data_IF_359632667776
#
_entry.id   IF_359632667776
#
_cell.length_a   1.000
_cell.length_b   1.000
_cell.length_c   1.000
_cell.angle_alpha   90.00
_cell.angle_beta   90.00
_cell.angle_gamma   90.00
#
_symmetry.space_group_name_H-M   'P 1'
#
loop_
_entity.id
_entity.type
_entity.pdbx_description
1 polymer ?
#
# COMPACT_ATOMS: atom_id res chain seq x y z
N UNK A 1 1.18 -61.52 -4.54
CA UNK A 1 -0.06 -62.07 -3.51
C UNK A 1 -0.72 -61.24 -3.65
N UNK A 2 -0.88 -59.83 -3.78
CA UNK A 2 -1.88 -58.97 -4.39
C UNK A 2 -3.15 -59.55 -5.37
N UNK A 3 -2.47 -60.19 -6.44
CA UNK A 3 -3.88 -61.01 -7.14
C UNK A 3 -4.72 -62.18 -6.33
N UNK A 4 -3.85 -63.08 -5.39
CA UNK A 4 -4.60 -64.12 -4.86
C UNK A 4 -6.01 -63.49 -3.76
N UNK A 5 -5.16 -61.80 -3.12
CA UNK A 5 -6.14 -61.07 -2.25
C UNK A 5 -7.29 -60.18 -3.10
N UNK A 6 -7.36 -60.18 -3.85
CA UNK A 6 -8.27 -59.38 -5.37
C UNK A 6 -9.12 -60.55 -5.51
N UNK A 7 -8.96 -62.10 -5.71
CA UNK A 7 -10.01 -62.97 -5.64
C UNK A 7 -10.97 -62.89 -4.62
N UNK A 8 -9.84 -63.19 -3.22
CA UNK A 8 -10.90 -63.57 -1.84
C UNK A 8 -11.42 -62.01 -1.61
N UNK A 9 -10.92 -60.94 -1.87
CA UNK A 9 -11.86 -59.43 -0.97
C UNK A 9 -13.21 -59.39 -2.03
N UNK A 10 -13.00 -59.92 -3.63
CA UNK A 10 -14.00 -59.81 -4.35
C UNK A 10 -15.29 -60.98 -4.18
N UNK A 11 -14.75 -61.73 -3.49
CA UNK A 11 -15.78 -62.95 -3.13
C UNK A 11 -16.28 -62.79 -2.19
N UNK A 12 -15.41 -62.44 -0.77
CA UNK A 12 -15.81 -61.87 0.31
C UNK A 12 -16.91 -60.77 0.28
N UNK A 13 -17.48 -59.91 -0.78
CA UNK A 13 -17.84 -58.14 -1.01
C UNK A 13 -16.98 -57.02 0.26
N UNK A 14 -15.65 -57.21 0.61
CA UNK A 14 -14.91 -56.57 1.37
C UNK A 14 -13.93 -55.51 0.27
N UNK A 15 -14.47 -54.39 -0.16
CA UNK A 15 -14.74 -53.60 -1.70
C UNK A 15 -13.24 -52.24 -1.02
N UNK A 16 -12.99 -52.15 0.31
CA UNK A 16 -12.65 -51.30 1.12
C UNK A 16 -11.05 -52.01 0.89
N UNK A 17 -10.73 -53.13 1.18
CA UNK A 17 -9.74 -53.87 1.47
C UNK A 17 -9.06 -54.60 -0.49
N UNK A 18 -10.18 -54.66 -1.45
CA UNK A 18 -10.03 -54.90 -2.55
C UNK A 18 -9.70 -53.25 -3.34
N UNK A 19 -10.09 -52.71 -3.02
CA UNK A 19 -9.70 -51.09 -3.94
C UNK A 19 -8.34 -50.99 -3.24
N UNK A 20 -7.79 -51.40 -1.96
CA UNK A 20 -6.15 -51.20 -1.26
C UNK A 20 -5.79 -52.14 -2.24
N UNK A 21 -5.88 -53.55 -2.44
CA UNK A 21 -4.80 -54.56 -3.19
C UNK A 21 -4.85 -54.27 -4.54
N UNK A 22 -5.85 -53.54 -4.96
CA UNK A 22 -5.80 -53.06 -6.74
C UNK A 22 -4.84 -51.73 -6.51
N UNK A 23 -5.39 -51.05 -6.14
CA UNK A 23 -4.10 -49.77 -5.83
C UNK A 23 -2.32 -50.53 -5.64
N UNK A 24 -2.43 -51.42 -4.79
CA UNK A 24 -1.63 -52.40 -5.17
C UNK A 24 -0.75 -53.00 -6.27
N UNK A 25 -1.53 -53.47 -6.83
CA UNK A 25 -1.74 -54.17 -8.45
C UNK A 25 -1.41 -53.04 -9.72
N UNK A 26 -1.55 -51.52 -9.14
CA UNK A 26 -1.46 -50.96 -10.31
C UNK A 26 -2.81 -50.49 -11.40
N UNK A 27 -3.88 -51.74 -10.74
CA UNK A 27 -4.91 -51.54 -11.04
C UNK A 27 -5.98 -50.38 -10.87
N UNK A 28 -5.77 -49.15 -11.34
CA UNK A 28 -6.64 -47.83 -10.52
C UNK A 28 -8.09 -47.78 -10.56
N UNK A 29 -8.26 -47.71 -11.96
CA UNK A 29 -9.58 -47.98 -13.03
C UNK A 29 -10.57 -48.73 -11.92
N UNK A 30 -10.00 -49.79 -11.87
CA UNK A 30 -10.86 -51.18 -11.00
C UNK A 30 -10.67 -50.67 -9.84
N UNK A 31 -10.07 -49.77 -8.94
CA UNK A 31 -10.01 -49.45 -7.60
C UNK A 31 -10.68 -48.57 -7.22
N UNK A 32 -10.91 -47.31 -8.12
CA UNK A 32 -12.09 -46.36 -8.36
C UNK A 32 -13.05 -46.84 -8.29
N UNK A 33 -13.56 -47.86 -9.10
CA UNK A 33 -14.98 -48.67 -8.72
C UNK A 33 -15.64 -49.35 -7.63
N UNK A 34 -14.15 -49.66 -7.26
CA UNK A 34 -14.39 -50.38 -6.24
C UNK A 34 -14.49 -49.81 -4.48
N UNK A 35 -13.82 -48.45 -4.44
CA UNK A 35 -14.08 -47.08 -3.87
C UNK A 35 -15.26 -46.90 -3.35
N UNK A 36 -16.07 -47.33 -5.05
CA UNK A 36 -17.37 -46.97 -5.38
C UNK A 36 -18.51 -47.85 -4.25
N UNK A 37 -18.35 -48.92 -4.66
CA UNK A 37 -19.09 -49.91 -3.92
C UNK A 37 -18.75 -50.10 -2.39
N UNK A 38 -17.84 -49.50 -1.43
CA UNK A 38 -17.40 -49.49 -0.28
C UNK A 38 -17.95 -47.89 0.07
N UNK A 39 -17.77 -47.33 -0.46
CA UNK A 39 -18.45 -45.58 0.26
C UNK A 39 -17.95 -44.95 0.95
N UNK A 40 -16.74 -45.23 1.15
CA UNK A 40 -16.02 -44.68 2.50
C UNK A 40 -15.12 -43.64 1.93
N UNK A 41 -15.01 -42.66 3.14
CA UNK A 41 -13.83 -41.74 2.51
C UNK A 41 -12.84 -42.13 3.16
N UNK A 42 -11.92 -43.01 3.80
CA UNK A 42 -10.77 -43.25 4.27
C UNK A 42 -10.10 -44.32 2.69
N UNK A 43 -11.96 -44.68 2.14
CA UNK A 43 -10.91 -45.82 0.92
C UNK A 43 -11.31 -44.70 -0.21
N UNK A 44 -11.63 -43.86 -0.47
CA UNK A 44 -11.63 -42.62 -1.25
C UNK A 44 -10.14 -42.13 -1.45
N UNK A 45 -9.71 -42.04 -0.37
CA UNK A 45 -8.31 -41.03 0.12
C UNK A 45 -7.41 -41.85 0.44
N UNK A 46 -7.53 -43.39 -0.01
CA UNK A 46 -6.38 -44.36 -0.27
C UNK A 46 -6.06 -44.54 -1.53
N UNK A 47 -6.94 -44.86 -2.41
CA UNK A 47 -6.83 -44.39 -3.73
C UNK A 47 -6.57 -43.56 -4.75
N UNK A 48 -7.33 -42.33 -4.21
CA UNK A 48 -6.86 -40.80 -4.51
C UNK A 48 -5.45 -40.96 -4.18
N UNK A 49 -4.71 -40.81 -3.40
CA UNK A 49 -3.21 -40.68 -2.96
C UNK A 49 -2.49 -41.72 -3.89
N UNK A 50 -3.12 -42.63 -4.18
CA UNK A 50 -2.04 -43.68 -4.96
C UNK A 50 -2.19 -43.03 -6.44
N UNK A 51 -3.24 -42.56 -6.38
CA UNK A 51 -3.54 -42.36 -8.03
C UNK A 51 -3.01 -41.09 -8.34
N UNK A 52 -2.38 -40.05 -7.81
CA UNK A 52 -1.59 -39.22 -7.57
C UNK A 52 -0.16 -39.46 -7.83
N UNK A 53 -0.24 -40.35 -7.10
CA UNK A 53 1.69 -40.88 -6.65
C UNK A 53 1.63 -41.97 -7.84
N UNK A 54 0.61 -42.20 -8.40
CA UNK A 54 0.77 -42.62 -9.82
C UNK A 54 0.44 -41.65 -11.29
N UNK A 55 0.50 -40.78 -11.22
CA UNK A 55 0.38 -39.70 -12.34
C UNK A 55 -0.92 -40.01 -12.91
N UNK A 56 -2.37 -40.79 -12.13
CA UNK A 56 -3.31 -40.97 -13.18
C UNK A 56 -3.98 -39.72 -12.54
N UNK A 57 -4.48 -38.23 -13.07
CA UNK A 57 -4.58 -37.29 -12.08
C UNK A 57 -6.16 -37.11 -12.71
N UNK A 58 -6.71 -37.99 -13.77
CA UNK A 58 -8.08 -37.85 -14.11
C UNK A 58 -8.88 -38.70 -13.34
N UNK A 59 -8.14 -40.18 -13.25
CA UNK A 59 -9.19 -40.73 -11.72
C UNK A 59 -8.55 -40.56 -10.43
N UNK A 60 -7.40 -39.42 -10.16
CA UNK A 60 -7.20 -38.85 -8.72
C UNK A 60 -8.35 -37.80 -8.54
N UNK A 61 -8.90 -36.79 -9.61
CA UNK A 61 -9.78 -36.40 -9.46
C UNK A 61 -11.26 -36.74 -9.40
N UNK A 62 -11.72 -37.57 -9.70
CA UNK A 62 -12.85 -38.50 -9.51
C UNK A 62 -13.12 -38.50 -8.21
N UNK A 63 -12.03 -39.28 -8.06
CA UNK A 63 -12.23 -40.12 -6.06
C UNK A 63 -11.82 -38.82 -5.49
N UNK A 64 -11.14 -37.57 -5.79
CA UNK A 64 -10.79 -36.28 -4.66
C UNK A 64 -12.52 -35.55 -4.69
N UNK A 65 -13.28 -35.92 -5.84
CA UNK A 65 -14.21 -34.79 -5.83
C UNK A 65 -15.23 -35.87 -4.96
N UNK A 66 -15.16 -36.69 -4.40
CA UNK A 66 -16.10 -37.66 -3.07
C UNK A 66 -15.42 -36.98 -1.87
N UNK A 67 -13.91 -36.96 -1.92
CA UNK A 67 -13.85 -36.62 -0.46
C UNK A 67 -13.60 -34.96 -0.30
N UNK A 68 -13.67 -33.87 -1.15
CA UNK A 68 -13.69 -32.59 -0.76
C UNK A 68 -14.94 -32.30 -0.24
N UNK A 69 -16.15 -32.93 -0.45
CA UNK A 69 -17.17 -32.35 -0.07
C UNK A 69 -17.23 -32.65 1.25
N UNK A 70 -16.44 -33.56 2.27
CA UNK A 70 -15.90 -33.05 3.52
C UNK A 70 -15.01 -32.20 3.66
N UNK A 71 -15.60 -31.17 4.84
CA UNK A 71 -14.66 -30.31 4.95
C UNK A 71 -13.37 -30.47 6.09
N UNK A 72 -13.56 -31.78 6.77
CA UNK A 72 -12.59 -31.65 7.40
C UNK A 72 -11.62 -32.61 7.15
N UNK A 73 -11.78 -33.06 5.77
CA UNK A 73 -10.54 -33.97 4.52
C UNK A 73 -9.83 -32.91 3.73
N UNK A 74 -10.73 -31.74 3.59
CA UNK A 74 -10.17 -30.98 2.74
C UNK A 74 -8.47 -30.26 2.71
N UNK A 75 -8.04 -29.89 4.14
CA UNK A 75 -6.47 -29.54 4.57
C UNK A 75 -5.68 -30.47 4.20
N UNK A 76 -6.41 -31.78 4.65
CA UNK A 76 -5.22 -33.02 4.37
C UNK A 76 -4.84 -33.38 2.86
N UNK A 77 -5.90 -33.51 2.06
CA UNK A 77 -5.82 -33.33 0.55
C UNK A 77 -5.40 -32.57 -0.19
N UNK A 78 -5.11 -30.88 0.80
CA UNK A 78 -4.94 -29.79 -0.08
C UNK A 78 -3.31 -29.92 0.19
N UNK A 79 -2.59 -30.11 0.93
CA UNK A 79 -1.46 -30.57 1.88
C UNK A 79 -0.63 -31.97 0.94
N UNK A 80 -1.31 -33.24 0.71
CA UNK A 80 -0.62 -33.81 -0.06
C UNK A 80 -0.72 -33.97 -1.46
N UNK A 81 -1.79 -32.76 -2.31
CA UNK A 81 -0.65 -32.48 -3.39
C UNK A 81 -0.16 -31.35 -3.46
N UNK A 82 -0.08 -30.36 -2.81
CA UNK A 82 1.40 -29.48 -2.85
C UNK A 82 2.60 -29.56 -2.24
N UNK A 83 2.56 -31.19 -1.30
CA UNK A 83 3.83 -31.31 -0.50
C UNK A 83 4.18 -32.06 -2.33
N UNK A 84 3.77 -32.64 -2.83
CA UNK A 84 4.23 -33.10 -4.49
C UNK A 84 4.52 -32.44 -5.58
N UNK A 85 4.22 -31.01 -5.71
CA UNK A 85 3.97 -29.56 -6.13
C UNK A 85 2.70 -29.98 -7.54
N UNK A 86 1.92 -31.10 -7.10
CA UNK A 86 0.86 -30.70 -8.34
C UNK A 86 -0.37 -29.41 -8.10
N UNK A 87 0.03 -28.45 -8.23
CA UNK A 87 -0.74 -27.31 -7.87
C UNK A 87 -1.70 -26.85 -8.77
N UNK A 88 -1.26 -27.41 -10.16
CA UNK A 88 -2.52 -26.91 -11.40
C UNK A 88 -3.22 -28.38 -11.31
N UNK A 89 -2.98 -29.41 -11.35
CA UNK A 89 -4.29 -30.65 -10.75
C UNK A 89 -5.04 -30.01 -9.81
N UNK A 90 -4.38 -29.62 -8.53
CA UNK A 90 -5.38 -29.24 -7.81
C UNK A 90 -6.32 -27.78 -7.78
N UNK A 91 -5.77 -27.18 -8.40
CA UNK A 91 -6.68 -25.93 -9.12
C UNK A 91 -7.74 -26.72 -9.60
N UNK A 92 -7.41 -27.43 -10.53
CA UNK A 92 -8.64 -27.99 -11.53
C UNK A 92 -9.44 -28.99 -10.88
N UNK A 93 -8.91 -29.62 -9.82
CA UNK A 93 -9.86 -30.34 -8.98
C UNK A 93 -10.85 -29.12 -8.55
N UNK A 94 -10.52 -28.22 -7.60
CA UNK A 94 -11.27 -27.43 -6.77
C UNK A 94 -12.00 -26.61 -7.65
N UNK A 95 -11.78 -25.94 -9.07
CA UNK A 95 -12.26 -25.48 -10.02
C UNK A 95 -13.76 -26.50 -10.39
N UNK A 96 -13.58 -28.16 -10.66
CA UNK A 96 -14.47 -28.74 -10.56
C UNK A 96 -15.71 -28.96 -9.14
N UNK A 97 -14.43 -28.74 -8.20
CA UNK A 97 -15.81 -29.08 -6.84
C UNK A 97 -16.39 -27.84 -6.41
N UNK A 98 -16.12 -26.71 -7.40
CA UNK A 98 -17.12 -25.57 -6.65
C UNK A 98 -18.50 -25.53 -7.82
N UNK A 99 -18.92 -26.38 -8.29
CA UNK A 99 -19.79 -26.69 -9.23
C UNK A 99 -20.55 -27.83 -8.29
N UNK A 100 -20.52 -29.04 -7.59
CA UNK A 100 -21.00 -29.58 -6.34
C UNK A 100 -22.24 -28.82 -5.56
N UNK A 101 -23.11 -29.54 -5.83
CA UNK A 101 -24.94 -28.89 -4.78
C UNK A 101 -23.87 -29.00 -3.08
N UNK A 102 -22.88 -29.58 -3.00
CA UNK A 102 -22.73 -29.99 -1.11
C UNK A 102 -21.10 -28.98 -1.13
N UNK A 103 -20.57 -27.84 -2.27
CA UNK A 103 -19.54 -26.85 -1.88
C UNK A 103 -19.51 -26.53 -0.73
N UNK A 104 -18.23 -26.36 -0.02
CA UNK A 104 -18.82 -25.12 1.22
C UNK A 104 -17.46 -24.09 1.37
N UNK A 105 -17.07 -23.48 2.21
CA UNK A 105 -16.37 -22.74 2.13
C UNK A 105 -14.59 -22.37 2.23
N UNK A 106 -14.84 -23.65 2.64
CA UNK A 106 -13.16 -23.99 2.42
C UNK A 106 -13.00 -23.93 1.24
N UNK A 107 -13.28 -24.73 0.21
CA UNK A 107 -13.04 -24.83 -1.35
C UNK A 107 -13.14 -23.69 -1.61
N UNK A 108 -13.70 -22.86 -1.91
CA UNK A 108 -13.79 -21.33 -1.90
C UNK A 108 -12.49 -20.83 -1.40
N UNK A 109 -12.25 -20.66 -0.70
CA UNK A 109 -11.17 -20.04 0.13
C UNK A 109 -9.87 -20.86 -0.24
N UNK A 110 -9.47 -21.77 -0.27
CA UNK A 110 -8.37 -22.59 -0.56
C UNK A 110 -8.01 -22.22 -1.71
N UNK A 111 -9.18 -22.57 -2.96
CA UNK A 111 -8.77 -21.66 -4.35
C UNK A 111 -8.68 -20.17 -4.64
N UNK A 112 -8.90 -19.61 -3.59
CA UNK A 112 -8.71 -18.07 -3.57
C UNK A 112 -6.68 -18.02 -3.39
N UNK A 113 -6.74 -18.61 -2.35
CA UNK A 113 -5.24 -18.88 -1.60
C UNK A 113 -4.28 -19.44 -3.06
N UNK A 114 -4.85 -20.17 -3.83
CA UNK A 114 -4.10 -21.01 -4.80
C UNK A 114 -4.18 -19.72 -5.83
N UNK A 115 -5.34 -19.17 -6.27
CA UNK A 115 -4.74 -17.94 -7.24
C UNK A 115 -4.24 -17.41 -6.86
N UNK A 116 -4.09 -16.62 -5.57
CA UNK A 116 -3.20 -15.44 -5.39
C UNK A 116 -1.70 -15.61 -5.82
N UNK A 117 -1.40 -17.06 -5.63
CA UNK A 117 0.19 -17.04 -6.01
C UNK A 117 0.34 -17.55 -6.80
N UNK A 118 -0.35 -18.26 -7.49
CA UNK A 118 -0.30 -19.22 -9.08
C UNK A 118 -0.95 -18.53 -10.35
N UNK A 119 -1.81 -18.20 -10.12
CA UNK A 119 -2.90 -17.28 -11.33
C UNK A 119 -3.21 -16.42 -10.89
N UNK A 120 -2.88 -15.11 -10.58
CA UNK A 120 -3.72 -14.04 -10.13
C UNK A 120 -4.65 -13.56 -11.41
N UNK A 121 -4.24 -13.71 -12.41
CA UNK A 121 -5.18 -13.10 -13.70
C UNK A 121 -7.08 -14.30 -13.71
N UNK A 122 -6.88 -15.01 -12.08
CA UNK A 122 -7.81 -15.65 -11.98
C UNK A 122 -8.97 -15.49 -10.98
N UNK A 123 -8.20 -14.50 -10.16
CA UNK A 123 -8.66 -14.09 -8.82
C UNK A 123 -9.82 -12.99 -8.96
N UNK A 124 -9.88 -12.01 -10.02
CA UNK A 124 -10.83 -10.76 -9.78
C UNK A 124 -12.24 -11.90 -10.01
N UNK A 125 -12.51 -12.47 -11.09
CA UNK A 125 -13.32 -12.97 -11.56
C UNK A 125 -14.00 -14.09 -10.73
N UNK A 126 -12.71 -15.08 -9.50
CA UNK A 126 -13.13 -15.64 -8.73
C UNK A 126 -14.14 -15.25 -7.49
N UNK A 127 -13.40 -13.76 -7.19
CA UNK A 127 -13.89 -13.34 -6.08
C UNK A 127 -15.08 -12.03 -6.14
N UNK A 128 -15.54 -11.57 -7.42
CA UNK A 128 -16.72 -11.52 -7.83
C UNK A 128 -17.89 -12.29 -7.77
N UNK A 129 -17.72 -13.20 -8.43
CA UNK A 129 -18.82 -14.72 -8.26
C UNK A 129 -18.56 -14.79 -6.89
N UNK A 130 -18.09 -14.87 -5.83
CA UNK A 130 -17.57 -15.59 -4.35
C UNK A 130 -17.39 -15.40 -3.16
N UNK A 131 -17.17 -14.27 -3.63
CA UNK A 131 -16.46 -13.28 -2.03
C UNK A 131 -17.96 -13.85 -0.69
N UNK A 132 -19.05 -14.07 -0.54
CA UNK A 132 -20.23 -14.31 0.17
C UNK A 132 -19.77 -15.85 0.76
N UNK A 133 -18.81 -16.63 0.02
CA UNK A 133 -18.95 -17.98 0.43
C UNK A 133 -17.19 -18.25 0.84
N UNK A 134 -16.51 -17.00 0.98
CA UNK A 134 -15.14 -16.99 1.34
C UNK A 134 -14.81 -16.55 2.52
N UNK A 135 -13.77 -17.25 3.33
CA UNK A 135 -13.01 -16.69 4.33
C UNK A 135 -12.61 -15.44 4.43
N UNK A 136 -13.08 -13.94 4.40
CA UNK A 136 -12.33 -12.80 3.95
C UNK A 136 -11.41 -13.19 4.55
N UNK A 137 -11.14 -12.83 6.11
CA UNK A 137 -9.77 -12.36 6.43
C UNK A 137 -8.74 -13.53 6.25
N UNK A 138 -8.99 -14.76 5.97
CA UNK A 138 -7.77 -15.84 5.41
C UNK A 138 -7.38 -15.37 4.07
N UNK A 139 -8.03 -14.49 3.13
CA UNK A 139 -8.17 -14.83 1.76
C UNK A 139 -7.24 -13.44 1.78
N UNK A 140 -7.57 -11.75 2.22
CA UNK A 140 -7.11 -11.11 2.60
C UNK A 140 -5.30 -11.16 2.81
N UNK A 141 -5.30 -12.05 3.92
CA UNK A 141 -3.49 -12.12 4.35
C UNK A 141 -2.80 -12.66 2.96
N UNK A 142 -3.45 -13.73 2.15
CA UNK A 142 -3.23 -14.31 1.04
C UNK A 142 -3.04 -13.13 -0.13
N UNK A 143 -4.11 -12.23 -0.09
CA UNK A 143 -3.78 -11.33 -1.39
C UNK A 143 -3.21 -10.38 -0.98
N UNK A 144 -2.48 -9.80 0.26
CA UNK A 144 -1.57 -9.15 0.36
C UNK A 144 0.10 -9.60 0.46
N UNK A 145 0.34 -10.75 0.69
CA UNK A 145 1.52 -11.46 0.41
C UNK A 145 1.93 -11.81 -0.71
N UNK A 146 0.74 -11.76 -2.13
CA UNK A 146 0.55 -11.68 -3.41
C UNK A 146 0.82 -10.57 -4.41
N UNK A 147 0.77 -9.11 -3.08
CA UNK A 147 0.58 -8.28 -3.37
C UNK A 147 -0.48 -7.76 -4.89
N UNK A 148 -1.52 -8.31 -4.95
CA UNK A 148 -2.94 -8.42 -5.39
C UNK A 148 -3.82 -6.79 -4.96
N UNK A 149 -3.22 -5.85 -5.31
CA UNK A 149 -3.71 -4.44 -4.47
C UNK A 149 -5.39 -4.45 -4.89
N UNK A 150 -5.90 -4.35 -6.27
CA UNK A 150 -6.96 -4.34 -7.05
C UNK A 150 -7.78 -5.03 -6.48
N UNK A 151 -7.47 -6.17 -5.89
CA UNK A 151 -8.55 -7.84 -5.22
C UNK A 151 -8.84 -7.47 -3.51
N UNK A 152 -7.46 -6.83 -2.99
CA UNK A 152 -7.26 -6.58 -1.85
C UNK A 152 -8.74 -5.46 -1.20
N UNK A 153 -8.17 -4.41 -2.31
CA UNK A 153 -8.97 -3.44 -2.14
C UNK A 153 -10.82 -3.44 -2.13
N UNK A 154 -10.60 -4.63 -3.16
CA UNK A 154 -12.40 -5.30 -3.30
C UNK A 154 -12.73 -5.89 -2.48
N UNK A 155 -11.60 -6.50 -1.39
CA UNK A 155 -11.88 -7.74 -0.19
C UNK A 155 -12.58 -6.51 0.89
N UNK A 156 -11.23 -5.66 0.96
CA UNK A 156 -11.58 -4.28 2.14
C UNK A 156 -13.19 -3.76 2.04
N UNK A 157 -13.69 -3.21 0.70
CA UNK A 157 -14.49 -2.83 0.46
C UNK A 157 -16.50 -4.03 0.91
N UNK A 158 -16.16 -5.46 0.63
CA UNK A 158 -16.77 -6.20 1.11
C UNK A 158 -17.26 -6.59 2.30
N UNK A 159 -15.94 -6.31 3.35
CA UNK A 159 -15.46 -6.50 4.52
C UNK A 159 -16.14 -5.17 5.30
N UNK A 160 -16.35 -4.01 4.85
CA UNK A 160 -16.67 -2.62 5.21
C UNK A 160 -15.14 -2.53 6.30
N UNK A 161 -14.25 -2.18 5.65
CA UNK A 161 -12.89 -2.00 5.82
C UNK A 161 -12.25 -1.32 5.48
N UNK A 162 -13.31 -0.10 4.98
CA UNK A 162 -13.05 1.06 4.62
C UNK A 162 -11.58 1.74 4.62
N UNK A 163 -11.32 2.06 6.17
CA UNK A 163 -9.69 2.83 6.67
C UNK A 163 -8.67 1.97 5.44
N UNK A 164 -8.39 0.80 5.83
CA UNK A 164 -7.80 -0.28 4.94
C UNK A 164 -8.00 -0.41 3.55
N UNK A 165 -8.92 -0.21 2.74
CA UNK A 165 -9.23 0.22 1.92
C UNK A 165 -8.40 1.34 0.78
N UNK A 166 -8.89 2.90 1.88
CA UNK A 166 -8.28 3.67 1.15
C UNK A 166 -6.87 3.90 1.25
N UNK A 167 -6.19 3.43 2.64
CA UNK A 167 -4.30 3.28 2.90
C UNK A 167 -3.89 2.49 1.70
N UNK A 168 -4.54 1.68 1.42
CA UNK A 168 -4.00 0.17 -0.11
C UNK A 168 -4.23 1.76 -1.18
N UNK A 169 -5.15 1.67 -1.58
CA UNK A 169 -5.53 3.04 -2.74
C UNK A 169 -4.68 3.86 -2.65
N UNK A 170 -3.76 4.72 -1.85
CA UNK A 170 -2.94 5.53 -1.49
C UNK A 170 -1.53 4.76 -1.49
N UNK A 171 -1.00 3.93 -0.75
CA UNK A 171 0.33 3.45 -1.07
C UNK A 171 0.95 2.89 -2.38
N UNK A 172 -0.56 2.65 -3.15
CA UNK A 172 -0.68 1.69 -4.43
C UNK A 172 -1.56 2.18 -5.49
N UNK A 173 -1.49 3.38 -6.02
CA UNK A 173 -2.52 4.17 -6.97
C UNK A 173 -2.54 3.75 -8.07
N UNK A 174 -1.64 2.94 -8.53
CA UNK A 174 -1.31 2.38 -10.29
C UNK A 174 -2.28 1.32 -10.00
N UNK A 175 -2.13 0.62 -9.71
CA UNK A 175 -2.98 -0.72 -9.88
C UNK A 175 -4.50 -1.05 -8.86
N UNK A 176 -4.89 0.05 -7.79
CA UNK A 176 -5.93 -0.11 -7.19
C UNK A 176 -6.47 0.79 -6.71
N UNK A 177 -6.49 2.33 -7.32
CA UNK A 177 -6.94 3.77 -7.40
C UNK A 177 -7.93 3.38 -8.53
N UNK A 178 -9.44 3.90 -8.16
CA UNK A 178 -10.57 4.57 -9.25
C UNK A 178 -10.79 5.78 -8.32
N UNK A 179 -11.04 6.63 -9.25
CA UNK A 179 -11.68 7.92 -9.17
C UNK A 179 -13.01 7.47 -8.09
N UNK A 180 -14.22 7.22 -8.77
CA UNK A 180 -15.59 6.97 -7.56
C UNK A 180 -15.30 6.30 -6.70
N UNK A 181 -14.42 4.98 -7.04
CA UNK A 181 -14.41 4.21 -5.72
C UNK A 181 -14.05 4.80 -4.62
N UNK A 182 -13.03 5.50 -4.84
CA UNK A 182 -12.17 5.95 -3.52
C UNK A 182 -12.86 7.16 -2.90
N UNK A 183 -13.95 8.08 -3.47
CA UNK A 183 -15.27 9.26 -2.86
C UNK A 183 -16.04 8.15 -2.24
N UNK A 184 -16.47 7.11 -2.68
CA UNK A 184 -17.47 6.62 -2.09
C UNK A 184 -16.82 5.98 -0.91
N UNK A 185 -16.00 5.23 -0.60
CA UNK A 185 -15.06 4.38 0.38
C UNK A 185 -14.57 5.69 1.12
N UNK A 186 -14.02 7.06 0.95
CA UNK A 186 -13.51 7.86 2.01
C UNK A 186 -15.05 8.28 2.80
N UNK A 187 -15.98 8.30 2.21
CA UNK A 187 -17.05 9.26 2.94
C UNK A 187 -17.22 8.16 3.89
N UNK A 188 -17.06 6.98 4.08
CA UNK A 188 -17.59 5.86 4.85
C UNK A 188 -16.61 5.45 5.82
N UNK A 189 -15.30 6.39 6.12
CA UNK A 189 -14.29 5.65 7.07
C UNK A 189 -14.56 7.13 8.11
N UNK A 190 -14.42 6.48 9.30
CA UNK A 190 -14.61 6.97 10.64
C UNK A 190 -12.90 7.71 10.88
N UNK A 191 -12.15 7.47 10.74
CA UNK A 191 -11.13 8.22 10.90
C UNK A 191 -10.85 9.41 10.19
N UNK A 192 -10.96 10.65 10.89
CA UNK A 192 -10.54 11.94 10.48
C UNK A 192 -9.29 12.08 9.63
N UNK A 193 -8.05 11.25 10.30
CA UNK A 193 -7.12 11.72 9.72
C UNK A 193 -6.85 11.18 8.95
N UNK A 194 -7.31 9.88 8.34
CA UNK A 194 -7.22 9.59 6.90
C UNK A 194 -7.72 10.65 5.82
N UNK A 195 -8.82 11.62 6.02
CA UNK A 195 -9.02 12.55 5.09
C UNK A 195 -8.34 13.65 4.93
N UNK A 196 -7.52 13.71 5.77
CA UNK A 196 -5.89 14.91 5.98
C UNK A 196 -4.86 13.99 5.01
N UNK A 197 -4.53 12.73 5.02
CA UNK A 197 -3.76 11.96 4.68
C UNK A 197 -4.10 12.00 2.85
N UNK A 198 -5.94 11.81 2.76
CA UNK A 198 -6.21 11.76 1.09
C UNK A 198 -6.28 13.06 0.76
N UNK A 199 -6.41 13.81 1.35
CA UNK A 199 -6.31 15.66 0.61
C UNK A 199 -4.51 15.67 0.51
N UNK A 200 -3.76 15.46 0.80
CA UNK A 200 -2.46 15.33 0.75
C UNK A 200 -1.96 14.50 -0.11
N UNK A 201 -2.28 13.39 -0.60
CA UNK A 201 -2.40 12.20 -1.93
C UNK A 201 -3.06 13.09 -2.82
N UNK A 202 -4.12 13.55 -3.24
CA UNK A 202 -4.91 14.00 -4.21
C UNK A 202 -4.17 15.62 -4.64
N UNK A 203 -3.49 16.43 -3.49
CA UNK A 203 -2.48 17.05 -3.95
C UNK A 203 -1.11 16.72 -4.23
N UNK A 204 -0.76 16.11 -3.96
CA UNK A 204 0.29 15.77 -4.65
C UNK A 204 0.54 15.00 -5.95
N UNK A 205 -0.54 14.35 -6.11
CA UNK A 205 -0.48 13.35 -7.30
C UNK A 205 -1.83 13.90 -8.06
N UNK A 206 -2.85 14.53 -7.77
CA UNK A 206 -4.21 14.91 -8.79
C UNK A 206 -4.83 16.33 -8.80
N UNK A 207 -3.88 17.38 -8.49
CA UNK A 207 -4.53 18.41 -8.01
C UNK A 207 -5.82 18.80 -8.53
N UNK A 208 -6.04 18.65 -9.61
CA UNK A 208 -7.27 19.05 -10.63
C UNK A 208 -8.73 18.35 -9.87
N UNK A 209 -8.55 17.09 -9.08
CA UNK A 209 -9.50 16.51 -8.67
C UNK A 209 -9.81 16.49 -7.01
N UNK A 210 -9.34 17.53 -6.55
CA UNK A 210 -9.17 18.21 -5.05
C UNK A 210 -10.41 18.62 -5.30
N UNK A 211 -10.91 19.46 -5.44
CA UNK A 211 -11.91 20.34 -5.38
C UNK A 211 -13.61 19.10 -4.89
N UNK A 212 -13.53 17.97 -6.26
CA UNK A 212 -14.50 16.73 -5.97
C UNK A 212 -14.46 16.46 -4.94
N UNK A 213 -13.46 16.21 -4.48
CA UNK A 213 -12.71 15.22 -2.99
C UNK A 213 -13.49 16.18 -1.87
N UNK A 214 -12.91 17.54 -2.05
CA UNK A 214 -14.02 18.27 -0.59
C UNK A 214 -14.96 18.21 -0.82
N UNK A 215 -15.67 18.36 -1.68
CA UNK A 215 -17.28 18.05 -1.68
C UNK A 215 -18.32 17.04 -0.97
N UNK A 216 -17.30 15.58 -1.37
CA UNK A 216 -17.82 14.94 -0.56
C UNK A 216 -17.16 14.85 1.06
N UNK A 217 -16.28 15.23 1.11
CA UNK A 217 -15.81 15.72 2.73
C UNK A 217 -16.54 16.82 3.38
N UNK A 218 -16.82 17.35 2.98
CA UNK A 218 -17.37 18.81 3.59
C UNK A 218 -18.80 18.25 4.60
N UNK A 219 -19.41 17.24 4.94
CA UNK A 219 -20.18 16.96 6.13
C UNK A 219 -19.15 16.80 7.45
N UNK A 220 -18.05 16.09 7.40
CA UNK A 220 -17.52 15.76 8.52
C UNK A 220 -16.15 16.17 8.66
N UNK A 221 -15.66 17.83 7.49
CA UNK A 221 -14.35 17.92 7.82
C UNK A 221 -14.23 19.16 8.51
N UNK A 222 -13.50 19.26 9.55
CA UNK A 222 -12.95 20.54 9.75
C UNK A 222 -12.76 21.85 9.00
N UNK A 223 -12.99 22.54 8.76
CA UNK A 223 -13.20 23.68 7.92
C UNK A 223 -11.82 24.99 8.39
N UNK A 224 -11.57 24.67 9.32
CA UNK A 224 -10.81 25.61 10.26
C UNK A 224 -9.65 24.71 9.69
N UNK A 225 -9.15 23.76 10.20
CA UNK A 225 -7.59 23.35 10.23
C UNK A 225 -7.81 22.68 8.80
N UNK A 226 -8.73 22.57 8.16
CA UNK A 226 -8.53 22.40 6.52
C UNK A 226 -7.87 23.78 5.80
N UNK A 227 -8.45 24.63 6.16
CA UNK A 227 -8.36 26.26 5.41
C UNK A 227 -6.48 26.20 6.19
N UNK A 228 -6.24 25.87 7.06
CA UNK A 228 -5.13 25.79 7.50
C UNK A 228 -4.28 25.39 7.34
N UNK A 229 -4.52 23.40 6.69
CA UNK A 229 -3.53 22.63 6.31
C UNK A 229 -3.23 23.29 4.94
N UNK A 230 -4.26 23.74 4.03
CA UNK A 230 -4.16 24.71 2.64
C UNK A 230 -3.14 25.65 2.63
N UNK A 231 -3.45 26.36 3.61
CA UNK A 231 -2.42 27.87 3.92
C UNK A 231 -0.82 27.59 4.22
N UNK A 232 -0.64 26.82 5.42
CA UNK A 232 0.27 26.21 5.66
C UNK A 232 1.51 25.34 4.10
N UNK A 233 0.89 24.45 3.92
CA UNK A 233 1.02 23.86 2.56
C UNK A 233 1.73 24.89 1.04
N UNK A 234 0.61 25.59 0.97
CA UNK A 234 0.85 26.71 0.26
C UNK A 234 1.96 27.50 0.11
N UNK A 235 2.29 28.27 1.95
CA UNK A 235 3.71 28.85 2.07
C UNK A 235 4.67 27.95 1.62
N UNK A 236 4.47 26.38 2.57
CA UNK A 236 5.83 25.41 2.09
C UNK A 236 6.22 25.42 0.64
N UNK A 237 5.29 25.42 -0.21
CA UNK A 237 5.38 25.41 -1.75
C UNK A 237 5.86 26.25 -2.07
N UNK A 238 5.80 27.46 -1.65
CA UNK A 238 5.86 29.08 -2.39
C UNK A 238 7.50 28.88 -2.25
N UNK A 239 8.16 28.95 -0.64
CA UNK A 239 9.70 28.79 -0.31
C UNK A 239 10.40 27.75 -0.96
N UNK A 240 9.48 26.33 -1.08
CA UNK A 240 10.37 25.58 -2.22
C UNK A 240 10.55 26.16 -3.36
N UNK A 241 9.69 26.43 -4.11
CA UNK A 241 9.81 27.38 -5.47
C UNK A 241 10.73 28.37 -5.55
N UNK A 242 11.17 29.09 -4.81
CA UNK A 242 12.33 30.09 -4.80
C UNK A 242 12.19 31.06 -6.01
N UNK A 243 10.70 30.82 -5.73
CA UNK A 243 10.22 32.47 -6.61
C UNK A 243 9.89 33.59 -5.95
N UNK A 244 10.66 34.54 -5.88
CA UNK A 244 9.95 35.92 -5.21
C UNK A 244 8.49 36.61 -5.93
N UNK A 245 7.98 36.27 -6.94
CA UNK A 245 6.97 36.94 -7.35
C UNK A 245 6.01 36.18 -7.00
N UNK A 246 6.15 34.32 -6.76
CA UNK A 246 5.45 33.44 -6.64
C UNK A 246 4.45 34.32 -4.82
N UNK A 247 5.99 34.25 -4.07
CA UNK A 247 5.72 34.36 -2.90
C UNK A 247 5.06 35.84 -2.50
N UNK A 248 5.47 37.05 -3.00
CA UNK A 248 4.59 38.42 -3.74
C UNK A 248 2.80 37.84 -3.49
N UNK A 249 2.64 37.29 -4.60
CA UNK A 249 1.34 37.00 -5.15
C UNK A 249 0.33 36.59 -4.26
N UNK A 250 0.92 34.89 -3.28
CA UNK A 250 0.82 34.45 -2.09
C UNK A 250 0.20 35.42 -0.93
N UNK A 251 1.42 36.55 -0.81
CA UNK A 251 1.47 37.26 0.06
C UNK A 251 0.21 38.26 0.15
N UNK A 252 -0.20 38.92 -1.16
CA UNK A 252 -1.31 39.57 -1.75
C UNK A 252 -2.82 39.06 -1.26
N UNK A 253 -3.15 37.66 -1.90
CA UNK A 253 -3.50 37.25 -1.73
C UNK A 253 -4.30 36.83 -0.04
N UNK A 254 -3.34 36.65 0.82
CA UNK A 254 -3.85 36.56 1.55
C UNK A 254 -4.10 37.74 3.10
N UNK A 255 -3.46 38.92 2.00
CA UNK A 255 -3.74 40.45 2.77
C UNK A 255 -5.94 40.67 1.82
N UNK A 256 -5.86 40.62 0.75
CA UNK A 256 -7.16 40.45 0.46
C UNK A 256 -8.16 39.92 0.62
N UNK A 257 -7.82 38.55 1.45
CA UNK A 257 -8.96 37.69 2.13
C UNK A 257 -9.17 37.98 3.81
N UNK A 258 -7.95 38.86 4.19
CA UNK A 258 -8.06 39.49 5.54
C UNK A 258 -7.65 38.38 6.13
N UNK A 259 -6.46 37.09 6.45
CA UNK A 259 -6.18 36.10 7.14
C UNK A 259 -4.80 36.65 7.80
N UNK A 260 -4.86 37.82 8.52
CA UNK A 260 -3.67 38.13 8.96
C UNK A 260 -2.78 37.19 9.83
N UNK A 261 -3.23 35.99 10.14
CA UNK A 261 -2.24 34.90 11.11
C UNK A 261 -1.34 34.60 9.76
N UNK A 262 -1.80 34.13 8.69
CA UNK A 262 -1.43 33.44 7.73
C UNK A 262 -0.41 34.24 7.06
N UNK A 263 -0.04 35.70 6.84
CA UNK A 263 0.11 36.96 6.74
C UNK A 263 2.01 36.42 7.23
N UNK A 264 1.74 36.63 8.72
CA UNK A 264 2.74 36.36 9.52
C UNK A 264 3.60 34.94 9.52
N UNK A 265 2.73 34.35 9.19
CA UNK A 265 3.41 32.78 8.75
C UNK A 265 3.91 32.61 7.80
N UNK A 266 3.52 33.64 7.01
CA UNK A 266 4.09 33.72 5.37
C UNK A 266 5.35 34.77 5.27
N UNK A 267 5.19 35.38 5.74
CA UNK A 267 6.57 36.06 6.23
C UNK A 267 7.88 35.58 6.86
N UNK A 268 7.51 34.55 7.89
CA UNK A 268 8.49 33.27 8.94
C UNK A 268 8.91 32.32 7.69
N UNK A 269 8.29 31.73 6.78
CA UNK A 269 8.00 31.11 5.62
C UNK A 269 9.27 30.91 4.87
N UNK A 270 8.79 32.24 4.15
CA UNK A 270 9.16 32.83 2.77
C UNK A 270 10.49 34.11 2.86
N UNK A 271 10.86 33.44 4.22
CA UNK A 271 11.84 35.06 4.94
C UNK A 271 13.23 34.95 3.76
N UNK A 272 13.29 33.96 3.17
CA UNK A 272 14.63 34.60 1.72
C UNK A 272 14.46 34.89 0.63
N UNK A 273 12.89 34.87 0.62
CA UNK A 273 12.29 35.02 -0.81
C UNK A 273 11.82 36.88 -1.22
N UNK A 274 11.31 36.84 0.28
CA UNK A 274 10.53 38.66 0.28
C UNK A 274 11.35 39.70 0.88
N UNK A 275 11.34 40.57 -0.32
CA UNK A 275 12.03 41.87 0.25
C UNK A 275 11.30 42.91 1.02
N UNK A 276 12.40 43.58 2.14
CA UNK A 276 11.66 44.37 3.56
C UNK A 276 11.10 45.32 3.05
N UNK A 277 10.88 45.82 1.92
CA UNK A 277 10.44 47.26 0.98
C UNK A 277 8.91 46.75 0.93
N UNK A 278 8.58 45.70 0.15
CA UNK A 278 7.16 45.38 -0.40
C UNK A 278 6.91 44.90 0.99
N UNK A 279 7.61 44.11 1.87
CA UNK A 279 6.80 43.43 3.21
C UNK A 279 6.25 44.66 4.10
N UNK A 280 7.09 46.19 3.89
CA UNK A 280 6.94 47.35 4.69
C UNK A 280 5.69 48.32 4.02
N UNK A 281 5.91 48.29 2.83
CA UNK A 281 4.57 48.69 1.75
C UNK A 281 3.47 48.36 2.40
N UNK A 282 3.56 47.12 2.38
CA UNK A 282 2.17 46.26 2.25
C UNK A 282 1.58 46.07 3.84
N UNK A 283 2.64 46.04 4.87
CA UNK A 283 2.05 46.03 6.56
C UNK A 283 1.78 47.52 6.55
N UNK A 284 2.49 48.50 5.85
CA UNK A 284 1.73 49.72 6.19
C UNK A 284 0.47 50.09 5.80
N UNK A 285 0.08 49.43 4.21
CA UNK A 285 -1.26 49.91 3.58
C UNK A 285 -2.35 49.50 4.43
N UNK A 286 -2.09 48.43 4.64
CA UNK A 286 -3.09 47.38 5.76
C UNK A 286 -2.99 47.46 7.04
N UNK A 287 -1.81 48.30 7.95
CA UNK A 287 -2.23 48.65 9.21
C UNK A 287 -1.41 47.30 9.87
N UNK A 288 -1.31 46.60 9.53
CA UNK A 288 -0.74 45.12 9.99
C UNK A 288 1.04 45.09 10.76
N UNK A 289 1.47 46.27 10.43
CA UNK A 289 3.02 46.54 11.54
C UNK A 289 3.07 45.59 12.38
N UNK A 290 2.18 45.40 13.67
CA UNK A 290 2.24 44.77 14.63
C UNK A 290 2.76 42.94 14.66
N UNK A 291 1.79 42.70 13.17
CA UNK A 291 2.55 41.41 12.70
C UNK A 291 3.79 40.87 11.71
N UNK A 292 4.04 42.20 10.99
CA UNK A 292 5.10 42.16 10.63
C UNK A 292 6.52 42.45 11.19
N UNK A 293 6.53 42.98 12.48
CA UNK A 293 7.30 43.72 13.50
C UNK A 293 8.19 42.08 13.59
N UNK A 294 7.82 41.27 14.15
CA UNK A 294 9.01 39.65 14.37
C UNK A 294 9.92 39.47 12.86
N UNK A 295 9.73 39.77 12.01
CA UNK A 295 10.14 39.53 10.86
C UNK A 295 11.19 40.86 10.27
N UNK A 296 10.80 42.17 10.78
CA UNK A 296 11.97 42.98 10.51
C UNK A 296 12.94 43.24 11.76
N UNK A 297 12.79 42.52 13.16
CA UNK A 297 13.40 42.16 13.67
C UNK A 297 14.47 41.19 13.85
N UNK A 298 14.05 40.15 12.77
CA UNK A 298 15.04 38.88 12.50
C UNK A 298 16.18 39.56 11.13
N UNK A 299 15.54 40.62 10.38
CA UNK A 299 16.11 41.20 9.14
C UNK A 299 17.08 42.15 9.79
N UNK A 300 16.81 42.62 10.49
CA UNK A 300 17.80 43.72 11.02
C UNK A 300 18.52 43.35 11.90
N UNK A 301 18.52 41.89 12.65
CA UNK A 301 19.33 41.44 13.33
C UNK A 301 20.50 40.77 12.67
N UNK A 302 19.77 40.06 11.89
CA UNK A 302 20.73 39.69 10.27
C UNK A 302 21.83 40.48 9.28
N UNK A 303 21.02 41.83 9.22
CA UNK A 303 21.72 42.86 8.56
C UNK A 303 22.93 43.49 10.09
N UNK A 304 22.85 43.64 10.68
CA UNK A 304 23.76 43.75 11.64
C UNK A 304 25.18 42.59 11.80
N UNK A 305 24.64 41.41 12.10
CA UNK A 305 25.51 40.63 12.36
C UNK A 305 26.47 40.11 10.85
N UNK A 306 26.04 40.69 9.68
CA UNK A 306 26.29 40.78 8.59
C UNK A 306 27.10 41.84 8.42
N UNK A 307 26.87 42.90 8.79
CA UNK A 307 27.54 44.11 9.05
C UNK A 307 29.20 43.86 9.99
N UNK A 308 28.71 43.48 10.65
CA UNK A 308 29.90 43.19 12.09
C UNK A 308 30.82 41.88 11.42
N UNK A 309 30.56 41.14 10.42
CA UNK A 309 31.51 40.05 9.82
C UNK A 309 31.98 40.70 8.42
N UNK A 310 31.82 41.78 8.13
CA UNK A 310 32.03 42.32 6.68
C UNK A 310 32.75 43.42 7.40
N UNK A 311 32.69 44.31 8.65
CA UNK A 311 33.65 45.09 9.49
C UNK A 311 34.94 43.57 10.34
N UNK A 312 35.06 42.71 10.85
CA UNK A 312 35.96 41.85 11.07
C UNK A 312 36.45 41.52 9.73
N UNK A 313 35.97 41.32 8.67
CA UNK A 313 36.78 41.12 7.73
C UNK A 313 37.84 42.02 6.97
N UNK A 314 37.42 43.33 7.03
CA UNK A 314 38.08 44.37 6.35
C UNK A 314 39.17 44.58 7.42
N UNK A 315 38.48 44.41 8.71
CA UNK A 315 40.07 44.96 9.66
C UNK A 315 40.88 44.01 9.58
N UNK A 316 41.00 42.12 9.28
CA UNK A 316 42.04 41.13 9.19
C UNK A 316 42.89 41.54 7.91
N UNK A 317 41.97 42.21 6.45
CA UNK A 317 42.52 42.61 5.62
C UNK A 317 43.27 43.76 5.96
N UNK A 318 42.86 44.81 6.31
CA UNK A 318 43.80 45.95 6.70
C UNK A 318 45.17 45.47 7.28
N UNK A 319 44.95 44.26 8.65
CA UNK A 319 45.52 43.89 9.16
C UNK A 319 46.96 43.17 8.38
N UNK A 320 46.65 42.37 7.93
CA UNK A 320 47.60 41.50 6.42
C UNK A 320 48.42 41.91 6.04
N UNK A 321 47.11 43.80 4.91
CA UNK A 321 48.27 44.22 4.12
C UNK A 321 49.35 45.29 5.16
N UNK A 322 48.88 45.65 6.60
CA UNK A 322 50.00 45.70 7.50
C UNK A 322 51.39 44.60 7.34
N UNK A 323 50.81 43.32 7.30
CA UNK A 323 52.43 42.33 7.92
C UNK A 323 52.68 42.03 6.31
N UNK A 324 52.37 42.59 5.07
CA UNK A 324 52.73 42.53 3.53
C UNK A 324 53.75 43.08 3.36
N UNK A 325 53.78 44.48 4.09
CA UNK A 325 55.03 45.44 3.70
C UNK A 325 56.81 45.19 3.97
N UNK A 326 57.11 44.72 3.10
CA UNK A 326 58.76 44.47 4.24
C UNK A 326 59.26 45.72 4.89
N UNK A 327 58.94 45.62 5.90
CA UNK A 327 60.10 46.62 6.56
C UNK A 327 61.24 46.92 6.15
N UNK A 328 61.21 48.29 6.20
CA UNK A 328 62.56 49.02 5.40
C UNK A 328 63.57 48.67 5.79
N UNK A 329 64.37 48.01 4.78
CA UNK A 329 65.78 47.28 5.07
C UNK A 329 66.58 48.66 5.39
N UNK A 330 66.76 48.99 6.76
CA UNK A 330 67.71 49.93 7.12
C UNK A 330 69.00 49.53 6.94
N UNK A 331 70.24 50.21 5.74
CA UNK A 331 71.18 49.83 5.79
C UNK A 331 72.31 50.34 6.69
N UNK A 332 72.72 49.69 7.76
CA UNK A 332 73.80 50.51 8.71
C UNK A 332 74.90 49.73 8.08
N UNK A 333 75.24 51.57 7.51
CA UNK A 333 76.62 51.80 6.88
C UNK A 333 77.27 51.88 8.36
N UNK A 334 77.75 50.76 9.03
CA UNK A 334 79.22 50.42 9.88
C UNK A 334 80.59 50.44 9.26
N UNK A 335 81.25 51.58 8.94
CA UNK A 335 82.21 51.62 9.51
C UNK A 335 83.59 51.30 8.74
N UNK A 336 84.27 52.30 8.78
CA UNK A 336 86.18 52.24 8.31
C UNK A 336 86.47 51.90 7.66
N UNK A 337 87.24 52.64 7.16
CA UNK A 337 88.21 54.01 7.14
C UNK A 337 88.52 54.76 6.37
#
# INVERSE_FOLDING_TARGET
>A
MYEAAKLLYNNISNFARLASALVHLGEYQAAVDSSHKANSTETWKEVCFACVDGQEFHLAQLCSLHIIIHADELEELIYYYQDRGYFEELMSLLEAALGLERAHMGMFTELAILYSKFKPQKMPEHLELFWSRVNIPKVLKAAEQAHLWAELVFLYDKYEEYDNAVLTMMSHPTESWKEGQFKDFIAKVANIELYYKALQFYLDYKPLLINDLLLVLSPRLDHTRTVSFFSKDAMQHASESRDPELAEKLLQWFLEEGKWECFAASLFTCYDLLHPDVVLELAWRHNLMDFAMPYFIQVMREFLNKVDKLDALESLHKHEEHVGEPAPLVFDFDGHE
#
